data_IF_367535463170
#
_entry.id   IF_367535463170
#
_cell.length_a   1.000
_cell.length_b   1.000
_cell.length_c   1.000
_cell.angle_alpha   90.00
_cell.angle_beta   90.00
_cell.angle_gamma   90.00
#
_symmetry.space_group_name_H-M   'P 1'
#
loop_
_entity.id
_entity.type
_entity.pdbx_description
1 polymer ?
#
# COMPACT_ATOMS: atom_id res chain seq x y z
N UNK A 1 -4.60 28.82 -5.82
CA UNK A 1 -5.35 27.64 -4.80
C UNK A 1 -5.32 26.18 -5.35
N UNK A 2 -5.23 26.08 -6.81
CA UNK A 2 -4.76 24.49 -7.42
C UNK A 2 -3.69 23.59 -6.91
N UNK A 3 -2.35 24.46 -6.73
CA UNK A 3 -1.02 23.79 -6.72
C UNK A 3 -0.94 22.80 -5.37
N UNK A 4 -1.60 23.00 -4.37
CA UNK A 4 -1.97 22.90 -3.13
C UNK A 4 -3.06 20.89 -2.82
N UNK A 5 -3.86 21.01 -4.53
CA UNK A 5 -4.82 20.09 -4.51
C UNK A 5 -4.43 18.80 -4.45
N UNK A 6 -3.21 18.12 -4.86
CA UNK A 6 -2.40 17.04 -5.18
C UNK A 6 -1.66 16.49 -3.80
N UNK A 7 -2.20 17.48 -3.16
CA UNK A 7 -1.72 17.05 -1.40
C UNK A 7 -2.35 15.47 -0.76
N UNK A 8 -1.69 15.20 -0.02
CA UNK A 8 -2.47 14.09 0.52
C UNK A 8 -3.25 14.16 1.60
N UNK A 9 -4.54 14.25 1.57
CA UNK A 9 -5.69 14.56 2.97
C UNK A 9 -5.33 13.98 4.06
N UNK A 10 -5.14 14.28 4.97
CA UNK A 10 -5.08 14.25 6.53
C UNK A 10 -5.92 14.79 8.02
N UNK A 11 -6.15 13.72 8.47
CA UNK A 11 -6.92 14.24 9.72
C UNK A 11 -5.82 14.01 10.49
N UNK A 12 -5.37 15.18 11.31
CA UNK A 12 -4.22 15.23 12.47
C UNK A 12 -3.66 14.44 12.05
N UNK A 13 -2.86 13.16 12.47
CA UNK A 13 -1.74 12.72 12.46
C UNK A 13 -1.90 11.38 11.65
N UNK A 14 -3.18 10.82 11.31
CA UNK A 14 -3.61 10.19 10.12
C UNK A 14 -3.84 10.35 8.52
N UNK A 15 -3.95 10.01 7.73
CA UNK A 15 -4.01 9.67 6.82
C UNK A 15 -5.92 9.70 6.58
N UNK A 16 -6.33 10.47 5.71
CA UNK A 16 -7.75 10.89 5.65
C UNK A 16 -8.83 9.66 4.92
N UNK A 17 -8.23 8.89 4.62
CA UNK A 17 -8.69 7.61 3.94
C UNK A 17 -8.91 6.68 4.67
N UNK A 18 -8.22 6.76 5.80
CA UNK A 18 -7.98 5.51 7.25
C UNK A 18 -9.81 5.60 7.94
N UNK A 19 -10.14 7.05 7.79
CA UNK A 19 -11.69 7.23 8.33
C UNK A 19 -12.17 6.58 7.29
N UNK A 20 -12.04 6.40 6.29
CA UNK A 20 -13.01 5.03 5.03
C UNK A 20 -13.41 3.65 5.72
N UNK A 21 -12.47 3.31 6.51
CA UNK A 21 -12.06 2.13 7.00
C UNK A 21 -13.37 2.33 8.72
N UNK A 22 -12.80 3.64 9.26
CA UNK A 22 -14.04 3.55 10.49
C UNK A 22 -15.46 4.21 9.83
N UNK A 23 -15.65 4.63 9.11
CA UNK A 23 -16.92 4.71 8.34
C UNK A 23 -18.00 3.51 8.16
N UNK A 24 -16.79 1.91 7.98
CA UNK A 24 -17.82 0.65 8.07
C UNK A 24 -18.10 0.18 9.42
N UNK A 25 -17.77 0.84 10.09
CA UNK A 25 -18.09 0.07 12.02
C UNK A 25 -19.29 1.23 11.82
N UNK A 26 -18.92 2.78 11.53
CA UNK A 26 -20.10 3.73 12.11
C UNK A 26 -21.18 3.40 11.34
N UNK A 27 -21.04 2.86 9.91
CA UNK A 27 -22.20 2.51 9.25
C UNK A 27 -22.75 1.15 10.13
N UNK A 28 -22.20 0.55 10.07
CA UNK A 28 -22.99 -1.20 10.65
C UNK A 28 -22.22 -0.97 11.55
N UNK A 29 -23.02 -1.32 13.05
CA UNK A 29 -22.03 -1.23 14.51
C UNK A 29 -22.08 -2.64 14.71
N UNK A 30 -21.67 -3.34 14.41
CA UNK A 30 -21.01 -4.47 14.98
C UNK A 30 -20.01 -5.20 15.33
N UNK A 31 -19.56 -6.22 16.01
CA UNK A 31 -18.19 -6.74 16.65
C UNK A 31 -17.15 -7.20 15.57
N UNK A 32 -17.69 -7.59 14.18
CA UNK A 32 -16.64 -7.66 13.13
C UNK A 32 -16.86 -6.78 12.40
N UNK A 33 -17.50 -5.74 12.08
CA UNK A 33 -16.96 -4.73 11.53
C UNK A 33 -16.26 -3.45 11.61
N UNK A 34 -15.95 -3.81 13.74
CA UNK A 34 -15.15 -3.05 13.72
C UNK A 34 -14.14 -3.98 13.69
N UNK A 35 -13.93 -5.55 13.87
CA UNK A 35 -12.44 -5.85 13.54
C UNK A 35 -12.26 -5.69 12.05
N UNK A 36 -12.61 -5.44 11.11
CA UNK A 36 -12.30 -4.91 9.47
C UNK A 36 -12.04 -3.56 9.69
N UNK A 37 -13.16 -2.95 10.52
CA UNK A 37 -12.38 -1.31 10.64
C UNK A 37 -11.20 -1.34 11.16
N UNK A 38 -10.73 -1.96 11.99
CA UNK A 38 -9.38 -2.12 12.78
C UNK A 38 -8.23 -2.47 11.82
N UNK A 39 -8.68 -3.52 10.81
CA UNK A 39 -7.60 -4.16 10.26
C UNK A 39 -7.37 -2.80 8.98
N UNK A 40 -8.61 -2.14 8.78
CA UNK A 40 -8.45 -0.67 7.06
C UNK A 40 -7.82 -0.20 7.52
N UNK A 41 -8.08 0.29 9.24
CA UNK A 41 -6.88 1.55 9.83
C UNK A 41 -5.47 1.23 10.04
N UNK A 42 -5.64 -0.15 10.34
CA UNK A 42 -4.05 -0.37 10.44
C UNK A 42 -3.13 -0.91 9.48
N UNK A 43 -3.70 -1.27 8.05
CA UNK A 43 -3.30 -1.00 6.93
C UNK A 43 -3.19 0.46 6.27
N UNK A 44 -4.01 1.29 6.47
CA UNK A 44 -3.51 2.70 6.04
C UNK A 44 -2.14 3.17 7.14
N UNK A 45 -2.38 2.93 7.96
CA UNK A 45 -1.04 3.75 9.01
C UNK A 45 0.10 2.83 8.69
N UNK A 46 0.12 1.55 8.71
CA UNK A 46 1.31 1.15 8.05
C UNK A 46 2.09 1.71 6.68
N UNK A 47 0.87 2.45 5.61
CA UNK A 47 1.01 2.04 4.62
C UNK A 47 1.66 4.18 4.70
N UNK A 48 1.21 4.73 5.26
CA UNK A 48 1.61 6.08 5.90
C UNK A 48 2.91 6.20 6.56
N UNK A 49 2.90 5.04 7.62
CA UNK A 49 4.38 4.59 7.84
C UNK A 49 5.65 4.52 7.12
N UNK A 50 5.26 3.99 5.84
CA UNK A 50 6.05 3.68 4.70
C UNK A 50 6.26 4.91 3.62
N UNK A 51 5.04 6.15 3.86
CA UNK A 51 5.08 7.05 2.94
C UNK A 51 4.46 6.97 1.41
N UNK A 52 3.81 5.67 1.48
CA UNK A 52 3.28 4.43 0.32
C UNK A 52 2.15 5.44 0.22
N UNK A 53 1.75 5.49 -0.97
CA UNK A 53 0.30 5.67 -2.06
C UNK A 53 -0.40 4.18 -1.77
N UNK A 54 -1.52 4.01 -1.92
CA UNK A 54 -2.02 2.57 -2.11
C UNK A 54 -1.96 2.01 -3.90
N UNK A 55 -2.11 3.04 -4.45
CA UNK A 55 -1.20 2.48 -5.64
C UNK A 55 0.13 2.04 -6.04
N UNK A 56 1.02 2.55 -5.36
CA UNK A 56 2.68 2.21 -5.11
C UNK A 56 2.64 0.62 -4.30
N UNK A 57 1.53 1.03 -3.24
CA UNK A 57 1.56 -0.09 -2.23
C UNK A 57 1.08 -1.25 -3.17
N UNK A 58 0.26 -1.26 -4.60
CA UNK A 58 -0.62 -2.44 -4.80
C UNK A 58 0.65 -2.98 -6.45
N UNK A 59 1.63 -2.07 -6.75
CA UNK A 59 2.43 -2.33 -7.52
C UNK A 59 3.58 -2.90 -7.12
N UNK A 60 4.38 -2.29 -5.68
CA UNK A 60 4.77 -3.21 -4.88
C UNK A 60 4.61 -4.64 -4.54
N UNK A 61 3.25 -4.98 -3.82
CA UNK A 61 2.30 -5.58 -3.60
C UNK A 61 2.56 -7.16 -5.00
N UNK A 62 2.39 -6.52 -5.82
CA UNK A 62 2.10 -7.42 -7.61
C UNK A 62 3.49 -7.68 -7.43
N UNK A 63 4.13 -6.83 -7.53
CA UNK A 63 5.92 -7.24 -8.30
C UNK A 63 6.44 -8.12 -6.92
N UNK A 64 6.14 -8.01 -5.38
CA UNK A 64 6.50 -9.26 -4.86
C UNK A 64 6.10 -10.61 -5.44
N UNK A 65 4.74 -10.40 -5.48
CA UNK A 65 4.04 -11.62 -5.90
C UNK A 65 4.66 -12.51 -7.17
N UNK A 66 5.13 -11.51 -7.93
CA UNK A 66 5.18 -11.92 -9.90
C UNK A 66 6.12 -13.16 -10.03
N UNK A 67 7.17 -13.33 -8.50
CA UNK A 67 8.55 -13.59 -8.96
C UNK A 67 9.72 -12.67 -9.38
N UNK A 68 10.93 -13.68 -9.98
CA UNK A 68 11.57 -12.84 -10.64
C UNK A 68 11.51 -12.71 -12.12
N UNK A 69 11.68 -11.60 -12.62
CA UNK A 69 12.00 -10.72 -14.09
C UNK A 69 12.91 -11.77 -14.53
N UNK A 70 12.60 -12.55 -15.90
CA UNK A 70 13.11 -13.72 -16.65
C UNK A 70 12.92 -13.05 -17.46
N UNK A 71 14.16 -12.78 -18.34
CA UNK A 71 14.46 -12.04 -20.17
C UNK A 71 14.08 -13.38 -20.33
N UNK A 72 13.64 -12.76 -22.14
CA UNK A 72 13.51 -13.53 -22.92
C UNK A 72 14.74 -14.22 -23.56
N UNK A 73 15.67 -13.49 -23.71
CA UNK A 73 17.23 -14.01 -24.04
C UNK A 73 17.88 -14.64 -23.35
N UNK A 74 17.81 -14.63 -21.89
CA UNK A 74 18.40 -15.74 -20.92
C UNK A 74 17.77 -15.91 -19.98
N UNK A 75 16.94 -17.51 -20.09
CA UNK A 75 15.63 -17.45 -19.26
C UNK A 75 16.28 -18.09 -17.73
N UNK A 76 17.87 -18.39 -17.97
CA UNK A 76 18.46 -19.35 -16.51
C UNK A 76 18.58 -18.86 -15.85
N UNK A 77 18.78 -17.20 -15.70
CA UNK A 77 19.18 -16.16 -15.18
C UNK A 77 18.07 -15.37 -14.78
N UNK A 78 17.61 -14.88 -13.07
CA UNK A 78 16.89 -14.24 -12.36
C UNK A 78 17.77 -12.79 -12.72
N UNK A 79 16.91 -11.50 -12.59
CA UNK A 79 17.43 -10.12 -12.89
C UNK A 79 17.69 -9.79 -11.39
N UNK A 80 17.54 -10.21 -10.46
CA UNK A 80 18.06 -9.59 -8.94
C UNK A 80 18.95 -10.81 -8.94
N UNK A 81 19.52 -11.61 -9.04
CA UNK A 81 20.73 -11.91 -9.27
C UNK A 81 21.93 -11.42 -10.13
N UNK A 82 21.60 -11.01 -11.40
CA UNK A 82 22.43 -9.72 -11.61
C UNK A 82 22.77 -8.54 -11.00
N UNK A 83 21.91 -8.28 -10.50
CA UNK A 83 21.48 -6.81 -9.51
C UNK A 83 22.71 -6.78 -8.43
N UNK A 84 23.14 -8.40 -7.74
CA UNK A 84 23.71 -8.72 -6.95
C UNK A 84 25.00 -8.99 -7.01
N UNK A 85 25.22 -9.26 -8.48
CA UNK A 85 26.88 -9.53 -8.53
C UNK A 85 27.55 -8.65 -9.02
N UNK A 86 26.93 -7.67 -9.03
CA UNK A 86 27.29 -6.28 -10.07
C UNK A 86 28.16 -5.11 -8.84
N UNK A 87 27.61 -5.35 -7.23
CA UNK A 87 28.54 -4.79 -5.98
C UNK A 87 29.50 -5.21 -5.73
#
# INVERSE_FOLDING_TARGET
>A
MWRWASGIPRIGPVDARAGAALLIFLLHMRLWTLGISLVGVAFFAILERFGLTVPVFFRLAKRTCAGPIIWPENPKVSLIRFARDDE
#
